data_IF_268372636246
#
_entry.id   IF_268372636246
#
_cell.length_a   1.000
_cell.length_b   1.000
_cell.length_c   1.000
_cell.angle_alpha   90.00
_cell.angle_beta   90.00
_cell.angle_gamma   90.00
#
_symmetry.space_group_name_H-M   'P 1'
#
loop_
_entity.id
_entity.type
_entity.pdbx_description
1 polymer ?
#
# COMPACT_ATOMS: atom_id res chain seq x y z
N UNK A 1 -10.31 7.21 5.27
CA UNK A 1 -9.29 8.61 5.84
C UNK A 1 -8.59 7.30 6.83
N UNK A 2 -9.60 7.08 8.28
CA UNK A 2 -8.48 6.39 9.19
C UNK A 2 -7.77 5.36 9.23
N UNK A 3 -8.18 4.37 8.03
CA UNK A 3 -7.56 2.96 7.48
C UNK A 3 -6.56 3.32 7.06
N UNK A 4 -6.37 3.90 6.44
CA UNK A 4 -4.81 4.54 5.62
C UNK A 4 -3.80 5.05 6.71
N UNK A 5 -4.40 5.76 7.25
CA UNK A 5 -3.84 6.41 7.99
C UNK A 5 -3.12 5.39 9.26
N UNK A 6 -3.60 4.00 9.59
CA UNK A 6 -3.14 2.76 10.33
C UNK A 6 -2.16 2.28 9.06
N UNK A 7 -2.41 2.40 7.97
CA UNK A 7 -1.38 1.45 7.36
C UNK A 7 -0.24 2.32 6.70
N UNK A 8 -0.11 3.84 6.88
CA UNK A 8 1.10 4.75 6.70
C UNK A 8 2.09 4.25 8.22
N UNK A 9 1.01 4.25 9.44
CA UNK A 9 1.64 3.62 10.71
C UNK A 9 2.43 2.35 10.91
N UNK A 10 2.53 1.83 9.43
CA UNK A 10 2.87 -0.09 10.21
C UNK A 10 2.09 -0.93 10.68
N UNK A 11 0.40 -0.11 11.27
CA UNK A 11 -0.52 -1.07 12.55
C UNK A 11 -0.99 -1.82 11.76
N UNK A 12 -1.24 -2.88 10.20
CA UNK A 12 -2.16 -3.09 9.83
C UNK A 12 -1.54 -3.79 8.62
N UNK A 13 -1.22 -5.28 8.63
CA UNK A 13 -0.51 -6.57 7.56
C UNK A 13 -1.36 -6.82 6.71
N UNK A 14 -2.98 -6.85 6.68
CA UNK A 14 -4.16 -6.81 5.53
C UNK A 14 -5.47 -6.40 5.99
N UNK A 15 -6.08 -6.17 4.64
CA UNK A 15 -7.26 -5.66 4.72
C UNK A 15 -8.14 -6.29 3.78
N UNK A 16 -9.78 -7.53 4.24
CA UNK A 16 -10.68 -7.43 3.37
C UNK A 16 -11.39 -6.71 3.25
N UNK A 17 -11.54 -6.16 2.10
CA UNK A 17 -12.62 -5.23 1.73
C UNK A 17 -13.34 -5.13 0.37
N UNK A 18 -14.41 -5.77 0.32
CA UNK A 18 -15.11 -6.40 -0.02
C UNK A 18 -16.17 -5.02 -1.14
N UNK A 19 -15.81 -5.18 -2.49
CA UNK A 19 -16.02 -4.15 -3.84
C UNK A 19 -17.16 -4.67 -4.48
N UNK A 20 -18.39 -3.50 -4.20
CA UNK A 20 -19.73 -3.96 -5.54
C UNK A 20 -18.82 -3.58 -6.59
N UNK A 21 -18.89 -4.40 -8.06
CA UNK A 21 -18.36 -3.77 -8.77
C UNK A 21 -19.63 -2.99 -10.00
N UNK A 22 -20.33 -3.35 -9.99
CA UNK A 22 -21.96 -2.97 -10.06
C UNK A 22 -23.04 -1.46 -9.68
N UNK A 23 -22.46 -1.32 -8.53
CA UNK A 23 -22.89 -0.19 -8.24
C UNK A 23 -22.20 1.29 -8.08
N UNK A 24 -22.59 2.32 -8.89
CA UNK A 24 -21.50 3.49 -8.76
C UNK A 24 -21.96 3.99 -7.63
N UNK A 25 -20.87 3.64 -6.55
CA UNK A 25 -21.26 4.22 -5.28
C UNK A 25 -20.33 5.69 -5.00
N UNK A 26 -21.06 6.99 -4.86
CA UNK A 26 -20.64 8.18 -4.70
C UNK A 26 -18.82 8.57 -4.12
N UNK A 27 -18.41 7.17 -3.44
CA UNK A 27 -16.92 7.54 -3.09
C UNK A 27 -16.21 6.65 -3.90
N UNK A 28 -16.38 6.35 -5.14
CA UNK A 28 -15.44 5.79 -5.71
C UNK A 28 -13.78 5.76 -5.92
N UNK A 29 -13.61 7.24 -5.83
CA UNK A 29 -12.24 7.80 -5.27
C UNK A 29 -11.61 7.58 -4.18
N UNK A 30 -12.36 7.24 -2.85
CA UNK A 30 -11.93 6.71 -1.62
C UNK A 30 -11.57 5.49 -1.65
N UNK A 31 -12.45 4.21 -2.35
CA UNK A 31 -11.69 2.86 -3.04
C UNK A 31 -10.70 3.29 -3.75
N UNK A 32 -10.52 3.98 -4.67
CA UNK A 32 -9.06 3.81 -5.39
C UNK A 32 -7.80 4.87 -4.36
N UNK A 33 -8.44 5.08 -3.66
CA UNK A 33 -7.41 6.00 -2.80
C UNK A 33 -6.76 4.55 -2.14
N UNK A 34 -7.83 3.99 -1.17
CA UNK A 34 -7.38 2.93 0.09
C UNK A 34 -6.86 2.01 -1.23
N UNK A 35 -7.40 1.06 -1.88
CA UNK A 35 -6.64 0.36 -3.04
C UNK A 35 -5.07 0.60 -3.40
N UNK A 36 -4.91 2.11 -3.76
CA UNK A 36 -3.67 2.37 -4.07
C UNK A 36 -2.91 2.76 -2.61
N UNK A 37 -3.31 3.17 -1.72
CA UNK A 37 -2.28 2.92 -0.49
C UNK A 37 -1.95 1.91 -0.01
N UNK A 38 -2.59 0.79 0.00
CA UNK A 38 -2.29 -0.56 0.29
C UNK A 38 -1.25 -1.43 -0.59
N UNK A 39 -1.33 -1.00 -2.03
CA UNK A 39 -0.69 -1.40 -2.73
C UNK A 39 0.58 -0.43 -2.43
N UNK A 40 0.75 0.93 -2.21
CA UNK A 40 1.94 1.07 -1.70
C UNK A 40 2.82 0.85 -0.60
N UNK A 41 1.77 0.52 0.49
CA UNK A 41 2.62 0.13 1.73
C UNK A 41 2.60 -1.51 1.85
N UNK A 42 2.54 -1.75 0.60
CA UNK A 42 2.74 -3.86 0.49
C UNK A 42 1.83 -4.67 0.98
N UNK A 43 0.70 -4.10 1.66
CA UNK A 43 -0.28 -5.11 2.47
C UNK A 43 -1.18 -6.57 2.18
N UNK A 44 -1.34 -7.33 2.61
CA UNK A 44 -2.07 -8.27 1.91
C UNK A 44 -3.27 -7.74 1.77
N UNK A 45 -3.89 -7.77 0.43
CA UNK A 45 -5.22 -7.26 0.28
C UNK A 45 -6.67 -8.17 -0.53
N UNK A 46 -7.62 -8.76 0.41
CA UNK A 46 -8.67 -9.45 -0.60
C UNK A 46 -10.17 -8.21 -0.83
N UNK A 47 -10.12 -7.83 -2.08
CA UNK A 47 -11.63 -7.08 -2.50
C UNK A 47 -12.28 -7.99 -2.78
N UNK A 48 -13.00 -9.62 -3.10
CA UNK A 48 -13.38 -10.15 -2.81
C UNK A 48 -13.87 -11.69 -2.18
N UNK A 49 -14.61 -12.22 -2.29
CA UNK A 49 -14.56 -13.95 -1.24
C UNK A 49 -14.27 -14.64 -1.17
N UNK A 50 -13.40 -14.49 -2.89
CA UNK A 50 -12.64 -15.69 -3.06
C UNK A 50 -11.07 -15.21 -2.72
N UNK A 51 -10.67 -14.60 -3.12
CA UNK A 51 -9.25 -13.92 -2.10
C UNK A 51 -9.22 -14.08 -0.64
N UNK A 52 -10.55 -13.76 -0.16
CA UNK A 52 -10.79 -13.77 1.14
C UNK A 52 -10.45 -14.98 2.11
N UNK A 53 -11.14 -16.13 1.00
CA UNK A 53 -11.08 -17.38 1.20
C UNK A 53 -9.37 -17.40 1.71
N UNK A 54 -8.85 -17.66 0.70
CA UNK A 54 -7.29 -18.24 0.13
C UNK A 54 -6.18 -16.73 1.47
N UNK A 55 -6.90 -15.70 1.61
CA UNK A 55 -5.60 -15.41 2.78
C UNK A 55 -6.15 -15.77 3.70
N UNK A 56 -7.60 -16.21 4.35
CA UNK A 56 -7.97 -16.76 5.70
C UNK A 56 -7.14 -18.20 5.95
N UNK A 57 -6.88 -18.96 4.60
CA UNK A 57 -6.25 -20.28 4.69
C UNK A 57 -4.75 -19.66 4.70
N UNK A 58 -3.99 -18.80 3.96
CA UNK A 58 -2.58 -18.40 4.45
C UNK A 58 -2.29 -17.92 5.81
N UNK A 59 -3.13 -17.05 6.08
CA UNK A 59 -3.22 -16.82 7.54
C UNK A 59 -3.28 -17.90 8.50
N UNK A 60 -4.25 -18.81 8.33
CA UNK A 60 -4.63 -19.81 9.29
C UNK A 60 -2.76 -21.22 8.97
N UNK A 61 -2.77 -21.10 8.02
CA UNK A 61 -1.37 -22.28 8.21
C UNK A 61 -0.02 -21.47 8.14
N UNK A 62 -0.08 -20.27 8.46
CA UNK A 62 0.91 -19.38 8.81
C UNK A 62 0.98 -19.72 10.23
N UNK A 63 -0.04 -19.62 11.15
CA UNK A 63 -0.35 -19.51 12.52
C UNK A 63 -0.65 -20.91 13.00
N UNK A 64 -0.72 -21.57 12.36
CA UNK A 64 -0.63 -23.46 13.07
C UNK A 64 1.17 -23.60 12.29
N UNK A 65 1.59 -23.55 11.15
CA UNK A 65 2.59 -24.23 11.09
C UNK A 65 3.80 -23.22 11.60
N UNK A 66 3.35 -22.19 12.35
CA UNK A 66 4.48 -21.14 12.71
C UNK A 66 5.47 -20.81 11.47
N UNK A 67 5.07 -20.12 10.56
CA UNK A 67 5.18 -20.09 9.41
C UNK A 67 5.23 -18.13 8.71
N UNK A 68 5.87 -17.45 9.49
CA UNK A 68 5.84 -16.22 9.29
C UNK A 68 6.04 -15.49 8.11
N UNK A 69 6.48 -16.41 7.67
CA UNK A 69 7.35 -15.91 5.56
C UNK A 69 6.16 -16.40 4.96
N UNK A 70 5.16 -16.38 5.11
CA UNK A 70 3.80 -16.70 4.33
C UNK A 70 2.77 -15.52 4.33
N UNK A 71 2.97 -14.38 5.49
CA UNK A 71 2.21 -13.68 5.23
C UNK A 71 2.96 -12.22 6.21
N UNK A 72 4.79 -11.78 5.33
CA UNK A 72 5.18 -11.40 5.92
C UNK A 72 4.57 -9.42 6.45
N UNK A 73 3.85 -9.13 5.67
CA UNK A 73 3.52 -7.54 6.04
C UNK A 73 2.61 -7.46 7.24
N UNK A 74 2.49 -8.58 7.89
CA UNK A 74 2.21 -8.73 9.36
C UNK A 74 3.40 -8.71 10.05
N UNK A 75 4.71 -8.71 9.43
CA UNK A 75 5.74 -8.68 10.85
C UNK A 75 6.64 -7.88 10.06
N UNK A 76 6.83 -7.41 8.83
CA UNK A 76 8.01 -6.52 8.34
C UNK A 76 7.08 -5.48 7.85
N UNK A 77 7.78 -4.02 8.13
CA UNK A 77 7.63 -2.78 7.11
C UNK A 77 8.13 -3.57 6.00
N UNK A 78 6.89 -3.31 4.76
CA UNK A 78 7.14 -3.18 3.42
C UNK A 78 6.68 -1.80 2.52
N UNK A 79 7.59 -1.83 1.24
CA UNK A 79 7.02 -0.83 0.66
C UNK A 79 7.04 -0.92 -0.57
N UNK A 80 6.20 -0.66 -2.13
CA UNK A 80 6.50 -1.04 -3.39
C UNK A 80 7.66 -0.41 -3.93
N UNK A 81 8.49 -0.87 -4.55
CA UNK A 81 9.81 -0.80 -4.87
C UNK A 81 9.54 0.41 -6.08
N UNK A 82 8.22 0.71 -6.68
CA UNK A 82 7.90 1.83 -7.69
C UNK A 82 7.69 3.28 -6.78
N UNK A 83 8.03 3.25 -5.17
CA UNK A 83 8.06 4.66 -3.97
C UNK A 83 9.80 4.78 -4.13
N UNK A 84 10.30 3.84 -4.29
CA UNK A 84 12.24 4.67 -4.34
C UNK A 84 11.91 5.08 -5.40
N UNK A 85 12.09 4.65 -6.81
CA UNK A 85 11.84 4.94 -7.86
C UNK A 85 11.20 6.73 -7.96
N UNK A 86 9.95 6.88 -7.33
CA UNK A 86 9.23 8.41 -7.26
C UNK A 86 10.03 8.92 -6.49
N UNK A 87 10.62 8.48 -5.42
CA UNK A 87 11.64 9.32 -4.92
C UNK A 87 12.86 9.93 -4.98
N UNK A 88 13.99 8.85 -5.50
CA UNK A 88 14.77 9.24 -6.48
C UNK A 88 14.33 10.05 -8.12
N UNK A 89 13.46 10.02 -8.43
CA UNK A 89 13.09 10.86 -9.62
C UNK A 89 12.82 12.55 -8.86
N UNK A 90 11.94 12.18 -7.65
CA UNK A 90 11.62 13.94 -7.21
C UNK A 90 13.15 14.84 -6.76
N UNK A 91 14.28 13.68 -6.32
CA UNK A 91 15.45 14.37 -6.14
C UNK A 91 15.88 15.04 -7.05
N UNK A 92 16.08 14.28 -8.00
CA UNK A 92 17.18 14.96 -9.42
C UNK A 92 15.93 15.64 -9.91
N UNK A 93 14.61 16.35 -9.56
CA UNK A 93 13.88 17.27 -10.02
C UNK A 93 14.39 18.54 -8.83
N UNK A 94 14.13 18.48 -8.10
CA UNK A 94 14.43 19.57 -6.86
C UNK A 94 16.05 20.08 -7.14
N UNK A 95 17.35 18.79 -7.23
CA UNK A 95 18.41 19.63 -7.49
C UNK A 95 18.47 20.41 -9.14
N UNK A 96 17.45 20.17 -9.65
CA UNK A 96 17.82 20.33 -11.16
C UNK A 96 17.14 22.18 -10.84
N UNK A 97 15.73 21.54 -10.02
CA UNK A 97 15.33 23.35 -9.85
C UNK A 97 16.02 23.99 -8.73
N UNK A 98 16.54 23.48 -7.76
CA UNK A 98 17.55 24.29 -7.21
C UNK A 98 18.83 25.27 -7.65
N UNK A 99 19.76 24.58 -8.33
CA UNK A 99 20.67 24.74 -8.89
C UNK A 99 20.38 25.90 -10.37
N UNK A 100 19.01 25.41 -11.03
CA UNK A 100 19.07 26.76 -11.76
C UNK A 100 18.03 27.62 -11.08
N UNK A 101 17.91 28.06 -9.68
CA UNK A 101 17.41 28.91 -8.58
C UNK A 101 18.73 30.04 -8.61
N UNK A 102 20.00 29.10 -7.85
CA UNK A 102 21.35 29.44 -7.50
C UNK A 102 21.55 30.26 -8.84
N UNK A 103 21.94 29.83 -9.94
CA UNK A 103 21.79 30.07 -11.59
C UNK A 103 21.26 31.17 -12.33
N UNK A 104 20.02 31.97 -11.24
CA UNK A 104 19.88 32.51 -11.70
C UNK A 104 19.62 34.13 -10.87
N UNK A 105 21.03 34.37 -9.51
CA UNK A 105 20.80 34.81 -8.75
C UNK A 105 21.95 35.78 -8.66
N UNK A 106 22.86 35.52 -10.00
CA UNK A 106 24.39 36.02 -10.19
C UNK A 106 23.90 36.65 -11.84
#
# INVERSE_FOLDING_TARGET
AQLVSQMCNHMLGGMVFFQDPMDAHPHHADIECLNRQASIHNVLVANNPTTAMAMMEVLRTALTENRPELIPSFFFTMQSPSVQRYKDQQGSIIDKMTNRRNSSVI
#
